data_IF_760122821196
#
_entry.id   IF_760122821196
#
_cell.length_a   1.000
_cell.length_b   1.000
_cell.length_c   1.000
_cell.angle_alpha   90.00
_cell.angle_beta   90.00
_cell.angle_gamma   90.00
#
_symmetry.space_group_name_H-M   'P 1'
#
loop_
_entity.id
_entity.type
_entity.pdbx_description
1 polymer ?
#
# COMPACT_ATOMS: atom_id res chain seq x y z
N UNK A 1 3.16 -10.98 -21.02
CA UNK A 1 1.90 -11.54 -20.15
C UNK A 1 2.71 -12.34 -18.99
N UNK A 2 2.46 -11.63 -17.89
CA UNK A 2 2.55 -12.87 -16.84
C UNK A 2 1.77 -13.75 -16.94
N UNK A 3 1.88 -14.98 -17.07
CA UNK A 3 1.35 -16.54 -16.92
C UNK A 3 0.45 -16.39 -15.19
N UNK A 4 -0.21 -16.39 -14.52
CA UNK A 4 -0.27 -16.76 -13.18
C UNK A 4 -0.41 -18.24 -12.88
N UNK A 5 0.79 -19.22 -12.47
CA UNK A 5 0.09 -20.59 -12.15
C UNK A 5 -0.63 -21.37 -10.95
N UNK A 6 -0.71 -20.22 -9.92
CA UNK A 6 -1.43 -20.55 -9.20
C UNK A 6 -2.87 -20.15 -8.31
N UNK A 7 -3.93 -20.97 -7.98
CA UNK A 7 -4.89 -21.07 -7.51
C UNK A 7 -5.09 -20.79 -6.05
N UNK A 8 -5.73 -19.68 -5.44
CA UNK A 8 -6.38 -19.55 -4.05
C UNK A 8 -7.78 -19.55 -3.72
N UNK A 9 -7.75 -20.87 -2.73
CA UNK A 9 -9.01 -21.24 -2.12
C UNK A 9 -9.17 -20.47 -0.67
N UNK A 10 -10.47 -19.62 0.13
CA UNK A 10 -10.11 -19.34 0.86
C UNK A 10 -11.92 -19.70 1.44
N UNK A 11 -12.26 -20.79 2.70
CA UNK A 11 -12.75 -21.46 3.40
C UNK A 11 -13.58 -20.27 4.71
N UNK A 12 -14.68 -20.59 4.70
CA UNK A 12 -15.08 -19.99 5.92
C UNK A 12 -14.68 -18.47 6.18
N UNK A 13 -15.32 -17.96 4.82
CA UNK A 13 -15.12 -16.29 5.02
C UNK A 13 -16.59 -15.88 5.59
N UNK A 14 -16.66 -15.12 6.46
CA UNK A 14 -17.62 -14.12 7.19
C UNK A 14 -18.34 -13.85 5.64
N UNK A 15 -19.82 -13.76 5.49
CA UNK A 15 -20.56 -13.56 4.65
C UNK A 15 -21.19 -12.22 4.71
N UNK A 16 -20.50 -11.43 5.43
CA UNK A 16 -20.46 -9.83 6.19
C UNK A 16 -19.46 -9.22 5.85
N UNK A 17 -18.31 -9.97 5.53
CA UNK A 17 -16.74 -9.66 4.41
C UNK A 17 -16.95 -9.43 3.40
N UNK A 18 -17.60 -11.10 3.13
CA UNK A 18 -17.83 -11.18 1.08
C UNK A 18 -18.71 -10.00 0.78
N UNK A 19 -19.71 -10.04 1.32
CA UNK A 19 -20.61 -8.26 0.82
C UNK A 19 -19.81 -7.27 0.72
N UNK A 20 -19.15 -7.07 1.81
CA UNK A 20 -18.20 -5.35 1.77
C UNK A 20 -17.15 -5.75 0.70
N UNK A 21 -17.39 -6.63 0.28
CA UNK A 21 -16.03 -6.95 -0.76
C UNK A 21 -16.77 -6.97 -1.80
N UNK A 22 -17.47 -7.14 -2.12
CA UNK A 22 -18.36 -7.19 -3.26
C UNK A 22 -18.89 -5.82 -3.56
N UNK A 23 -19.13 -4.77 -2.65
CA UNK A 23 -19.84 -3.79 -2.58
C UNK A 23 -18.21 -3.10 -3.09
N UNK A 24 -17.17 -3.00 -2.60
CA UNK A 24 -15.90 -2.59 -2.98
C UNK A 24 -15.64 -2.78 -4.75
N UNK A 25 -15.51 -3.97 -4.87
CA UNK A 25 -15.89 -4.10 -6.58
C UNK A 25 -16.69 -3.68 -6.82
N UNK A 26 -17.70 -3.31 -7.02
CA UNK A 26 -18.70 -2.95 -7.95
C UNK A 26 -18.32 -1.20 -7.96
N UNK A 27 -18.11 -0.85 -6.84
CA UNK A 27 -18.39 1.03 -7.01
C UNK A 27 -16.68 1.07 -7.67
N UNK A 28 -15.65 0.05 -8.01
CA UNK A 28 -14.26 0.24 -8.99
C UNK A 28 -14.76 -0.54 -10.29
N UNK A 29 -15.89 -1.07 -10.54
CA UNK A 29 -15.90 -1.31 -12.19
C UNK A 29 -15.50 -2.70 -12.55
N UNK A 30 -14.71 -3.48 -10.96
CA UNK A 30 -14.25 -4.74 -11.94
C UNK A 30 -14.84 -6.00 -10.91
N UNK A 31 -14.22 -7.48 -11.53
CA UNK A 31 -14.52 -8.49 -10.66
C UNK A 31 -14.13 -8.36 -9.66
N UNK A 32 -15.01 -8.94 -8.38
CA UNK A 32 -14.45 -9.80 -7.05
C UNK A 32 -13.00 -10.20 -7.26
N UNK A 33 -12.88 -11.08 -7.90
CA UNK A 33 -11.52 -11.78 -8.42
C UNK A 33 -10.30 -10.52 -8.53
N UNK A 34 -10.55 -9.84 -9.52
CA UNK A 34 -9.67 -8.52 -9.72
C UNK A 34 -9.52 -7.54 -8.60
N UNK A 35 -10.50 -7.22 -7.79
CA UNK A 35 -10.21 -6.74 -6.60
C UNK A 35 -9.33 -7.34 -5.76
N UNK A 36 -9.61 -8.44 -5.33
CA UNK A 36 -9.06 -9.35 -4.51
C UNK A 36 -7.63 -9.79 -4.87
N UNK A 37 -7.41 -9.74 -6.19
CA UNK A 37 -5.86 -9.95 -6.20
C UNK A 37 -5.02 -8.51 -6.08
N UNK A 38 -5.85 -7.64 -6.60
CA UNK A 38 -4.85 -6.75 -6.29
C UNK A 38 -5.02 -6.39 -5.24
N UNK A 39 -5.41 -6.44 -4.26
CA UNK A 39 -5.60 -6.08 -2.67
C UNK A 39 -4.58 -6.84 -2.11
N UNK A 40 -4.49 -8.43 -2.62
CA UNK A 40 -3.50 -9.48 -2.33
C UNK A 40 -2.21 -8.82 -2.92
N UNK A 41 -1.92 -8.12 -3.79
CA UNK A 41 -0.30 -7.75 -4.89
C UNK A 41 0.29 -7.01 -3.89
N UNK A 42 -0.97 -5.75 -3.69
CA UNK A 42 -0.72 -4.38 -2.95
C UNK A 42 -0.23 -4.83 -2.08
N UNK A 43 -1.29 -5.27 -0.79
CA UNK A 43 -0.86 -5.67 0.81
C UNK A 43 0.93 -6.59 0.76
N UNK A 44 0.91 -7.29 -0.32
CA UNK A 44 1.96 -8.38 -0.62
C UNK A 44 3.57 -7.31 -0.33
N UNK A 45 3.41 -5.74 -0.93
CA UNK A 45 4.42 -5.67 -1.16
C UNK A 45 4.30 -4.86 0.32
N UNK A 46 3.92 -4.15 0.65
CA UNK A 46 3.92 -3.13 2.32
C UNK A 46 4.57 -3.75 2.95
N UNK A 47 5.68 -3.38 3.62
CA UNK A 47 6.74 -4.10 4.61
C UNK A 47 5.71 -4.17 5.62
N UNK A 48 6.24 -5.55 6.50
CA UNK A 48 5.30 -6.02 7.97
C UNK A 48 5.56 -4.87 8.99
N UNK A 49 5.43 -4.00 9.14
CA UNK A 49 5.65 -2.89 10.00
C UNK A 49 5.07 -3.46 11.15
N UNK A 50 5.74 -4.29 12.14
CA UNK A 50 5.61 -5.01 13.19
C UNK A 50 5.38 -4.10 14.12
N UNK A 51 5.72 -2.76 13.96
CA UNK A 51 5.48 -1.68 15.21
C UNK A 51 5.75 -0.90 14.86
N UNK A 52 4.73 -0.04 13.98
CA UNK A 52 5.33 1.64 13.73
C UNK A 52 5.42 2.50 14.21
N UNK A 53 5.14 2.55 15.61
CA UNK A 53 6.17 3.25 16.52
C UNK A 53 8.00 2.87 16.22
N UNK A 54 8.06 1.67 16.26
CA UNK A 54 9.73 0.90 16.20
C UNK A 54 10.41 1.46 14.93
N UNK A 55 9.55 1.50 13.58
CA UNK A 55 9.73 2.18 12.80
C UNK A 55 10.54 3.22 12.61
N UNK A 56 9.00 4.61 12.76
CA UNK A 56 8.93 5.84 13.33
C UNK A 56 10.51 6.01 13.82
N UNK A 57 10.87 5.59 15.18
CA UNK A 57 12.16 5.99 16.25
C UNK A 57 13.41 5.70 15.00
N UNK A 58 13.39 4.31 14.52
CA UNK A 58 14.56 4.08 13.52
C UNK A 58 15.04 4.87 12.28
N UNK A 59 13.45 5.38 11.78
CA UNK A 59 13.73 6.23 11.17
C UNK A 59 14.42 7.68 11.60
N UNK A 60 13.83 8.58 12.89
CA UNK A 60 14.09 9.69 13.22
C UNK A 60 15.51 9.59 13.79
N UNK A 61 16.51 7.80 14.52
CA UNK A 61 17.98 7.97 14.50
C UNK A 61 18.55 8.08 13.17
N UNK A 62 18.11 7.46 12.12
CA UNK A 62 18.88 7.75 10.53
C UNK A 62 18.38 9.34 10.45
N UNK A 63 17.87 10.15 10.67
CA UNK A 63 17.61 11.15 9.95
C UNK A 63 18.56 12.30 10.82
N UNK A 64 19.32 13.04 10.01
CA UNK A 64 20.56 13.94 10.25
C UNK A 64 19.40 15.31 10.93
N UNK A 65 20.08 15.65 12.19
CA UNK A 65 19.25 16.62 13.31
C UNK A 65 20.62 18.12 13.04
N UNK A 66 20.69 18.17 12.23
CA UNK A 66 21.39 19.40 11.69
C UNK A 66 20.64 20.00 10.67
N UNK A 67 20.09 19.04 9.97
CA UNK A 67 19.33 20.15 8.62
C UNK A 67 18.06 20.32 8.56
N UNK A 68 17.24 21.15 9.22
CA UNK A 68 15.74 21.88 9.24
C UNK A 68 15.17 21.28 8.40
N UNK A 69 14.21 20.15 8.70
CA UNK A 69 13.37 19.41 7.58
C UNK A 69 12.27 20.78 7.50
N UNK A 70 12.19 21.03 6.16
CA UNK A 70 11.79 22.65 5.60
C UNK A 70 10.39 21.80 5.35
N UNK A 71 9.05 22.45 4.87
CA UNK A 71 7.82 21.64 4.29
C UNK A 71 8.56 21.37 2.73
N UNK A 72 8.09 20.53 2.20
CA UNK A 72 8.60 19.93 0.91
C UNK A 72 7.90 20.83 -0.45
N UNK A 73 8.13 22.06 -0.21
CA UNK A 73 7.37 23.04 -0.80
C UNK A 73 8.26 24.33 -1.62
N UNK A 74 9.74 23.75 -2.46
CA UNK A 74 9.55 24.34 -3.42
C UNK A 74 10.86 24.04 -4.30
N UNK A 75 10.84 23.13 -5.24
CA UNK A 75 11.84 22.82 -6.37
C UNK A 75 11.73 24.66 -7.15
N UNK A 76 13.01 25.19 -6.66
CA UNK A 76 13.64 26.43 -7.35
C UNK A 76 14.47 25.81 -8.24
N UNK A 77 13.42 25.63 -9.82
CA UNK A 77 14.37 26.15 -10.75
C UNK A 77 15.11 26.95 -10.63
N UNK A 78 16.18 26.95 -10.46
CA UNK A 78 16.98 28.25 -10.87
C UNK A 78 18.44 27.61 -11.35
N UNK A 79 18.42 28.42 -12.47
CA UNK A 79 20.04 28.34 -13.45
C UNK A 79 19.56 27.99 -14.65
N UNK A 80 19.69 28.44 -15.85
CA UNK A 80 20.43 29.90 -15.93
C UNK A 80 20.91 29.56 -17.25
N UNK A 81 20.67 31.28 -17.70
CA UNK A 81 20.62 31.82 -19.52
C UNK A 81 21.10 30.52 -20.27
#
# INVERSE_FOLDING_TARGET
>A
MKKYRHTLTIRGLDDAVIERLKARARIKGRSLEADLRDLLIHTSRQPLVLDALAEADRIAAMTPADVSQTDGGRLACAGGA
#
